data_IF_926152810387
#
_entry.id   IF_926152810387
#
_cell.length_a   1.000
_cell.length_b   1.000
_cell.length_c   1.000
_cell.angle_alpha   90.00
_cell.angle_beta   90.00
_cell.angle_gamma   90.00
#
_symmetry.space_group_name_H-M   'P 1'
#
loop_
_entity.id
_entity.type
_entity.pdbx_description
1 polymer ?
#
# COMPACT_ATOMS: atom_id res chain seq x y z
N UNK A 1 -35.73 37.56 -8.17
CA UNK A 1 -34.91 37.77 -6.89
C UNK A 1 -34.80 36.13 -7.47
N UNK A 2 -33.63 35.33 -6.76
CA UNK A 2 -33.28 33.91 -5.81
C UNK A 2 -33.35 33.16 -6.98
N UNK A 3 -32.47 32.56 -7.61
CA UNK A 3 -32.17 31.86 -8.33
C UNK A 3 -30.57 31.06 -8.25
N UNK A 4 -29.60 31.52 -7.90
CA UNK A 4 -28.10 31.60 -6.99
C UNK A 4 -28.11 30.89 -6.11
N UNK A 5 -28.41 29.76 -5.25
CA UNK A 5 -28.15 29.20 -4.01
C UNK A 5 -28.27 27.87 -4.28
N UNK A 6 -28.19 27.34 -5.44
CA UNK A 6 -28.49 25.93 -5.13
C UNK A 6 -27.46 25.06 -5.93
N UNK A 7 -26.23 25.85 -6.72
CA UNK A 7 -25.33 25.33 -7.30
C UNK A 7 -24.06 24.99 -6.24
N UNK A 8 -23.91 25.67 -5.15
CA UNK A 8 -22.55 25.64 -3.86
C UNK A 8 -22.70 23.87 -2.98
N UNK A 9 -23.65 23.07 -3.21
CA UNK A 9 -23.78 22.45 -2.27
C UNK A 9 -23.47 20.80 -2.95
N UNK A 10 -23.10 20.76 -3.92
CA UNK A 10 -22.57 19.55 -4.97
C UNK A 10 -21.30 19.41 -5.17
N UNK A 11 -20.25 20.27 -4.39
CA UNK A 11 -18.61 20.72 -5.11
C UNK A 11 -18.30 19.90 -2.94
N UNK A 12 -18.86 19.76 -2.33
CA UNK A 12 -17.97 19.14 -1.22
C UNK A 12 -17.86 17.57 -1.19
N UNK A 13 -19.10 17.13 -1.64
CA UNK A 13 -19.06 15.39 -1.33
C UNK A 13 -17.77 14.79 -2.83
N UNK A 14 -17.52 15.41 -3.47
CA UNK A 14 -16.07 14.48 -4.62
C UNK A 14 -15.04 14.93 -3.85
N UNK A 15 -14.71 15.70 -3.01
CA UNK A 15 -13.09 15.92 -2.23
C UNK A 15 -12.97 14.77 -0.97
N UNK A 16 -13.97 13.60 -0.78
CA UNK A 16 -13.44 12.13 0.09
C UNK A 16 -13.25 11.22 -0.81
N UNK A 17 -12.98 11.25 -1.84
CA UNK A 17 -12.47 9.42 -2.01
C UNK A 17 -10.99 9.77 -2.32
N UNK A 18 -10.14 10.17 -1.62
CA UNK A 18 -7.89 9.88 -1.57
C UNK A 18 -8.12 9.05 -0.68
N UNK A 19 -8.83 8.27 -0.55
CA UNK A 19 -8.37 7.03 0.27
C UNK A 19 -8.23 5.89 -0.38
N UNK A 20 -7.09 6.28 -1.56
CA UNK A 20 -6.49 5.25 -2.26
C UNK A 20 -5.59 5.36 -1.17
N UNK A 21 -5.91 4.00 -0.28
CA UNK A 21 -4.79 3.29 0.67
C UNK A 21 -3.36 3.77 -0.13
N UNK A 22 -2.40 4.62 0.47
CA UNK A 22 -1.13 4.61 0.33
C UNK A 22 -0.28 3.75 0.64
N UNK A 23 -0.67 2.49 -0.14
CA UNK A 23 0.45 1.36 0.16
C UNK A 23 1.91 1.81 -0.26
N UNK A 24 2.22 2.43 0.69
CA UNK A 24 3.85 3.03 0.54
C UNK A 24 4.34 2.33 -0.33
N UNK A 25 5.33 2.47 -1.62
CA UNK A 25 6.00 1.98 -2.62
C UNK A 25 7.25 2.18 -1.75
N UNK A 26 8.04 1.49 -1.01
CA UNK A 26 9.43 1.48 -0.92
C UNK A 26 10.32 0.89 -1.42
N UNK A 27 11.61 2.18 -1.99
CA UNK A 27 12.35 1.21 -3.16
C UNK A 27 13.41 0.79 -2.19
N UNK A 28 13.87 -0.55 -2.22
CA UNK A 28 15.34 -0.86 -1.46
C UNK A 28 16.07 -1.42 -2.76
N UNK A 29 17.86 -1.09 -2.67
CA UNK A 29 18.13 -1.65 -3.72
C UNK A 29 17.76 -1.66 -5.16
N UNK A 30 17.34 -0.37 -5.72
CA UNK A 30 16.45 -0.62 -6.84
C UNK A 30 15.10 -1.45 -7.22
N UNK A 31 14.84 -1.73 -5.54
CA UNK A 31 13.58 -2.81 -6.38
C UNK A 31 12.55 -2.67 -5.48
N UNK A 32 11.56 -1.75 -5.95
CA UNK A 32 10.15 -1.50 -6.05
C UNK A 32 9.48 -2.83 -5.47
N UNK A 33 8.99 -2.64 -3.75
CA UNK A 33 8.32 -3.43 -2.89
C UNK A 33 7.00 -2.58 -2.44
N UNK A 34 5.96 -3.44 -2.85
CA UNK A 34 4.18 -2.60 -2.80
C UNK A 34 3.79 -3.83 -2.00
N UNK A 35 3.34 -2.23 -0.50
CA UNK A 35 2.52 -3.68 0.60
C UNK A 35 0.90 -3.86 -0.20
N UNK A 36 0.57 -5.30 0.07
CA UNK A 36 -0.37 -5.46 -0.47
C UNK A 36 -1.67 -6.37 0.55
N UNK A 37 -1.62 -5.46 1.81
CA UNK A 37 -2.40 -6.01 2.86
C UNK A 37 -1.67 -6.25 4.03
N UNK A 38 -2.32 -6.94 5.13
CA UNK A 38 -2.16 -8.08 5.95
C UNK A 38 -2.93 -9.41 5.92
N UNK A 39 -1.73 -10.19 6.48
CA UNK A 39 -2.53 -11.69 6.76
C UNK A 39 -3.02 -11.96 8.60
N UNK A 40 -3.90 -12.88 8.20
CA UNK A 40 -4.41 -13.22 9.75
C UNK A 40 -3.55 -13.06 11.08
N UNK A 41 -2.59 -12.71 10.58
CA UNK A 41 -1.99 -12.44 12.06
C UNK A 41 -1.69 -10.62 12.13
N UNK A 42 -2.07 -10.29 11.35
CA UNK A 42 -1.90 -8.91 11.08
C UNK A 42 -0.73 -7.93 10.29
N UNK A 43 0.24 -9.44 9.97
CA UNK A 43 1.51 -9.00 9.59
C UNK A 43 1.37 -8.61 8.06
N UNK A 44 1.92 -7.00 7.78
CA UNK A 44 2.02 -6.48 6.77
C UNK A 44 2.56 -7.31 5.50
N UNK A 45 2.19 -7.24 4.18
CA UNK A 45 2.93 -8.48 3.16
C UNK A 45 2.84 -7.68 2.43
N UNK A 46 4.42 -7.76 1.57
CA UNK A 46 4.77 -7.07 -0.11
C UNK A 46 4.97 -7.82 -0.88
N UNK A 47 5.14 -7.18 -2.11
CA UNK A 47 5.50 -7.98 -3.33
C UNK A 47 6.13 -7.11 -4.09
N UNK A 48 7.17 -7.66 -4.93
CA UNK A 48 7.84 -6.70 -5.60
C UNK A 48 7.36 -6.58 -6.99
N UNK A 49 7.55 -5.51 -7.02
CA UNK A 49 7.19 -4.77 -8.76
C UNK A 49 8.35 -4.93 -9.22
N UNK A 50 8.33 -6.12 -10.21
CA UNK A 50 9.48 -6.24 -11.69
C UNK A 50 9.23 -4.84 -12.61
N UNK A 51 9.95 -4.27 -13.03
CA UNK A 51 9.44 -3.81 -14.31
C UNK A 51 9.88 -5.12 -15.55
N UNK A 52 10.66 -6.20 -15.50
CA UNK A 52 10.15 -7.30 -16.45
C UNK A 52 8.91 -7.79 -16.34
N UNK A 53 8.36 -8.46 -17.27
CA UNK A 53 6.92 -9.00 -17.86
C UNK A 53 7.14 -9.86 -16.49
N UNK A 54 7.49 -10.48 -16.00
CA UNK A 54 7.69 -11.88 -14.98
C UNK A 54 7.14 -11.21 -13.74
N UNK A 55 5.76 -11.04 -13.31
CA UNK A 55 5.40 -11.01 -12.02
C UNK A 55 6.10 -11.74 -11.44
N UNK A 56 7.09 -11.75 -10.12
CA UNK A 56 7.36 -12.47 -9.43
C UNK A 56 6.42 -12.73 -8.07
N UNK A 57 5.13 -13.50 -8.14
CA UNK A 57 4.33 -13.75 -6.84
C UNK A 57 5.22 -14.18 -5.66
N UNK A 58 5.79 -13.39 -5.25
CA UNK A 58 6.28 -13.96 -3.67
C UNK A 58 5.90 -12.89 -2.98
N UNK A 59 5.13 -12.98 -1.85
CA UNK A 59 4.78 -12.62 -0.96
C UNK A 59 6.26 -12.56 0.33
N UNK A 60 6.45 -11.00 0.46
CA UNK A 60 7.35 -10.89 1.39
C UNK A 60 6.86 -9.94 2.75
N UNK A 61 7.51 -10.35 3.87
CA UNK A 61 7.46 -9.61 5.33
C UNK A 61 8.52 -8.73 5.17
N UNK A 62 8.54 -7.57 6.10
CA UNK A 62 9.58 -6.78 6.43
C UNK A 62 10.36 -6.80 7.57
N UNK A 63 11.74 -7.16 7.48
CA UNK A 63 12.68 -7.63 8.75
C UNK A 63 13.01 -6.44 9.44
N UNK A 64 13.10 -6.86 11.06
CA UNK A 64 13.57 -5.96 11.81
C UNK A 64 14.90 -4.97 11.22
N UNK A 65 15.76 -5.40 10.64
CA UNK A 65 16.93 -4.59 9.83
C UNK A 65 16.17 -3.66 8.90
N UNK A 66 15.24 -3.72 8.43
CA UNK A 66 14.55 -3.07 7.50
C UNK A 66 14.39 -3.58 5.95
N UNK A 67 15.35 -5.00 5.86
CA UNK A 67 15.37 -5.57 4.93
C UNK A 67 13.60 -6.33 4.44
N UNK A 68 13.53 -7.16 3.41
CA UNK A 68 12.39 -8.34 3.00
C UNK A 68 12.51 -9.65 3.06
N UNK A 69 11.79 -10.41 3.23
CA UNK A 69 12.18 -11.57 3.71
C UNK A 69 10.96 -12.59 2.88
N UNK A 70 10.99 -14.00 2.75
CA UNK A 70 9.54 -14.63 2.46
C UNK A 70 8.94 -15.15 4.15
N UNK A 71 10.12 -15.37 4.63
CA UNK A 71 10.29 -15.80 5.75
C UNK A 71 9.84 -15.17 6.64
N UNK A 72 8.23 -15.60 6.84
CA UNK A 72 7.47 -14.75 8.27
C UNK A 72 7.83 -14.75 9.26
N UNK A 73 8.52 -15.16 9.76
CA UNK A 73 9.10 -15.89 11.11
C UNK A 73 9.79 -14.76 11.47
N UNK A 74 10.99 -14.39 10.56
CA UNK A 74 11.96 -13.35 10.74
C UNK A 74 11.41 -12.04 10.31
N UNK A 75 10.17 -11.54 10.16
CA UNK A 75 9.35 -10.37 10.01
C UNK A 75 9.51 -9.70 11.36
N UNK A 76 9.46 -8.16 11.71
CA UNK A 76 8.80 -7.47 12.47
C UNK A 76 8.02 -7.89 13.19
N UNK A 77 6.76 -8.61 13.03
CA UNK A 77 5.66 -8.54 13.66
C UNK A 77 5.62 -9.53 14.77
N UNK A 78 6.97 -10.48 14.70
CA UNK A 78 7.36 -11.81 15.43
C UNK A 78 8.19 -11.62 16.60
N UNK A 79 8.83 -10.07 16.40
CA UNK A 79 9.88 -9.89 17.04
C UNK A 79 9.39 -8.50 18.13
#
# INVERSE_FOLDING_TARGET
MNKSLIFILLAGLLASCDEAATYKKQTVDGIQYVAIGSDGDGCMRYQIKSTSQMSVQVVLYKTIDGGYTPNKKMSLCFL
#
